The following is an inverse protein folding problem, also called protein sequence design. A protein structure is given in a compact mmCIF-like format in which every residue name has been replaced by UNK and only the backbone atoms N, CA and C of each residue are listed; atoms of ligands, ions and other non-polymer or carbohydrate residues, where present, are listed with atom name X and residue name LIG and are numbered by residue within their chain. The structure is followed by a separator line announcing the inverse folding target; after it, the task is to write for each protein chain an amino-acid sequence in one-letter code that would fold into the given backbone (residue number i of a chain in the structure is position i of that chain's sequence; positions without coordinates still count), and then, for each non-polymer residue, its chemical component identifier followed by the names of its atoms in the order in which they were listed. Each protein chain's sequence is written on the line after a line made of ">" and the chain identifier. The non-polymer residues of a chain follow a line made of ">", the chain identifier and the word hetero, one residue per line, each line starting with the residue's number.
data_IF_557834540892
#
_entry.id   IF_557834540892
#
_cell.length_a   1.000
_cell.length_b   1.000
_cell.length_c   1.000
_cell.angle_alpha   90.00
_cell.angle_beta   90.00
_cell.angle_gamma   90.00
#
_symmetry.space_group_name_H-M   'P 1'
#
loop_
_entity.id
_entity.type
_entity.pdbx_description
1 polymer ?
#
# COMPACT_ATOMS: atom_id res chain seq x y z
N UNK A 1 -55.05 7.90 -54.58
CA UNK A 1 -54.74 6.48 -54.95
C UNK A 1 -54.86 5.42 -53.96
N UNK A 2 -55.74 4.81 -53.61
CA UNK A 2 -55.65 3.97 -52.19
C UNK A 2 -54.70 2.13 -52.67
N UNK A 3 -54.07 1.70 -51.71
CA UNK A 3 -53.64 0.22 -51.31
C UNK A 3 -53.26 -0.49 -52.38
N UNK A 4 -51.92 -1.28 -51.79
CA UNK A 4 -51.54 -2.33 -52.22
C UNK A 4 -50.80 -2.64 -51.17
N UNK A 5 -51.06 -3.58 -50.10
CA UNK A 5 -49.91 -4.96 -49.49
C UNK A 5 -49.84 -5.82 -50.06
N UNK A 6 -48.44 -6.17 -49.98
CA UNK A 6 -48.26 -7.92 -50.27
C UNK A 6 -46.63 -7.89 -49.30
N UNK A 7 -46.86 -9.30 -49.37
CA UNK A 7 -45.98 -10.03 -47.90
C UNK A 7 -44.62 -10.99 -48.62
N UNK A 8 -43.92 -11.15 -47.59
CA UNK A 8 -43.40 -12.12 -47.47
C UNK A 8 -42.07 -12.82 -48.51
N UNK A 9 -41.29 -12.72 -48.10
CA UNK A 9 -40.07 -14.01 -47.78
C UNK A 9 -38.43 -14.04 -47.82
N UNK A 10 -37.83 -14.10 -46.31
CA UNK A 10 -37.10 -15.52 -46.79
C UNK A 10 -36.64 -16.03 -47.98
N UNK A 11 -34.87 -15.68 -47.79
CA UNK A 11 -34.00 -16.34 -47.85
C UNK A 11 -32.71 -16.65 -47.42
N UNK A 12 -33.08 -17.60 -46.58
CA UNK A 12 -31.44 -18.13 -46.38
C UNK A 12 -30.54 -18.86 -47.35
N UNK A 13 -29.25 -18.04 -47.14
CA UNK A 13 -28.36 -18.59 -47.96
C UNK A 13 -27.45 -19.15 -46.79
N UNK A 14 -27.01 -20.16 -46.76
CA UNK A 14 -25.71 -21.30 -46.40
C UNK A 14 -25.05 -21.83 -47.76
N UNK A 15 -23.74 -21.12 -47.67
CA UNK A 15 -22.69 -21.40 -48.83
C UNK A 15 -21.57 -21.86 -47.85
N UNK A 16 -21.47 -23.48 -47.72
CA UNK A 16 -20.56 -24.19 -47.32
C UNK A 16 -19.80 -24.52 -48.60
N UNK A 17 -18.48 -24.37 -48.02
CA UNK A 17 -16.68 -25.10 -48.99
C UNK A 17 -15.69 -24.80 -48.35
N UNK A 18 -15.04 -25.80 -47.53
CA UNK A 18 -14.50 -27.04 -47.52
C UNK A 18 -13.98 -27.37 -48.57
N UNK A 19 -12.09 -27.51 -48.41
CA UNK A 19 -11.38 -28.55 -47.58
C UNK A 19 -9.99 -28.30 -47.65
N UNK A 20 -9.70 -28.66 -46.23
CA UNK A 20 -8.98 -29.58 -46.18
C UNK A 20 -8.36 -29.61 -44.57
N UNK A 21 -8.13 -30.89 -43.75
CA UNK A 21 -8.12 -31.88 -44.09
C UNK A 21 -8.43 -32.92 -42.43
N UNK A 22 -8.87 -33.85 -42.50
CA UNK A 22 -9.25 -34.63 -41.41
C UNK A 22 -7.65 -35.21 -40.59
N UNK A 23 -7.85 -35.49 -39.29
CA UNK A 23 -8.86 -36.17 -38.22
C UNK A 23 -7.55 -36.23 -37.38
N UNK A 24 -8.75 -36.78 -35.95
CA UNK A 24 -7.91 -37.49 -35.24
C UNK A 24 -6.72 -36.91 -33.81
N UNK A 25 -7.21 -36.83 -32.42
CA UNK A 25 -6.37 -36.72 -31.28
C UNK A 25 -5.93 -38.06 -31.32
N UNK A 26 -4.90 -38.55 -30.79
CA UNK A 26 -4.23 -38.06 -29.16
C UNK A 26 -2.58 -38.22 -29.09
N UNK A 27 -1.88 -37.11 -28.56
CA UNK A 27 -0.80 -37.30 -27.69
C UNK A 27 -0.41 -36.54 -26.98
N UNK A 28 -1.03 -37.26 -25.35
CA UNK A 28 0.29 -36.92 -24.23
C UNK A 28 1.58 -37.42 -24.68
N UNK A 29 2.27 -36.64 -24.06
CA UNK A 29 3.75 -37.48 -23.82
C UNK A 29 4.05 -36.55 -22.41
N UNK A 30 3.78 -37.60 -21.14
CA UNK A 30 4.23 -36.99 -19.85
C UNK A 30 6.04 -37.17 -19.65
N UNK A 31 6.12 -36.21 -18.69
CA UNK A 31 7.29 -36.53 -18.40
C UNK A 31 7.22 -35.15 -16.63
N UNK A 32 7.81 -35.81 -15.87
CA UNK A 32 6.63 -35.75 -14.29
C UNK A 32 7.33 -34.80 -13.38
N UNK A 33 5.81 -34.57 -12.18
CA UNK A 33 6.11 -33.51 -11.36
C UNK A 33 6.60 -31.95 -10.93
N UNK A 34 5.74 -31.06 -11.03
CA UNK A 34 4.69 -30.92 -9.69
C UNK A 34 3.64 -30.22 -9.71
N UNK A 35 2.65 -30.45 -8.41
CA UNK A 35 1.06 -29.68 -8.51
C UNK A 35 1.72 -28.42 -8.28
N UNK A 36 0.80 -27.47 -8.82
CA UNK A 36 0.39 -26.29 -8.20
C UNK A 36 -0.38 -25.44 -9.46
N UNK A 37 -1.43 -25.74 -8.35
CA UNK A 37 -2.57 -24.90 -9.33
C UNK A 37 -2.53 -23.56 -9.22
N UNK A 38 -2.94 -22.53 -10.19
CA UNK A 38 -3.22 -21.08 -10.59
C UNK A 38 -4.06 -21.17 -9.76
N UNK A 39 -4.06 -20.52 -8.41
CA UNK A 39 -4.99 -19.84 -7.60
C UNK A 39 -5.06 -18.51 -8.67
N UNK A 40 -5.48 -17.83 -9.41
CA UNK A 40 -6.34 -16.15 -9.35
C UNK A 40 -6.93 -15.84 -8.08
N UNK A 41 -6.02 -15.09 -7.43
CA UNK A 41 -6.18 -14.59 -6.35
C UNK A 41 -7.04 -13.32 -6.77
N UNK A 42 -8.29 -13.63 -6.37
CA UNK A 42 -8.99 -12.30 -6.71
C UNK A 42 -8.68 -10.90 -5.93
N UNK A 43 -8.41 -10.02 -6.63
CA UNK A 43 -8.17 -8.75 -6.26
C UNK A 43 -9.32 -8.85 -4.98
N UNK A 44 -8.12 -8.55 -4.09
CA UNK A 44 -8.56 -7.71 -2.85
C UNK A 44 -9.18 -6.51 -2.77
N UNK A 45 -9.86 -5.86 -4.08
CA UNK A 45 -10.39 -4.36 -3.61
C UNK A 45 -10.59 -3.90 -2.33
N UNK A 46 -9.51 -2.95 -1.42
CA UNK A 46 -10.03 -2.62 -0.49
C UNK A 46 -11.64 -1.99 -0.44
N UNK A 47 -12.33 -2.84 0.21
CA UNK A 47 -13.52 -2.25 0.92
C UNK A 47 -13.56 -0.64 1.65
N UNK A 48 -13.75 0.43 1.16
CA UNK A 48 -13.73 1.64 2.14
C UNK A 48 -15.53 1.89 2.09
N UNK A 49 -15.52 2.51 4.03
CA UNK A 49 -16.70 3.11 3.87
C UNK A 49 -16.31 4.68 4.42
N UNK A 50 -17.08 5.68 4.12
CA UNK A 50 -16.68 7.14 4.21
C UNK A 50 -17.48 7.27 5.64
N UNK A 51 -16.53 8.03 6.53
CA UNK A 51 -17.42 8.55 7.13
C UNK A 51 -17.28 10.37 7.66
N UNK A 52 -18.14 10.91 8.15
CA UNK A 52 -18.50 12.48 8.09
C UNK A 52 -18.10 13.13 9.55
N UNK A 53 -16.78 13.61 9.19
CA UNK A 53 -16.91 14.33 10.58
C UNK A 53 -17.97 15.41 11.39
N UNK A 54 -17.37 15.16 12.87
CA UNK A 54 -18.45 15.94 13.45
C UNK A 54 -17.89 16.43 14.12
N UNK A 55 -18.46 17.68 15.21
CA UNK A 55 -17.47 18.59 16.00
C UNK A 55 -16.97 17.68 17.13
N UNK A 56 -16.01 17.89 17.30
CA UNK A 56 -14.81 17.24 17.96
C UNK A 56 -14.56 15.69 17.83
N UNK A 57 -14.39 15.61 17.08
CA UNK A 57 -13.54 14.36 16.42
C UNK A 57 -12.14 14.83 15.78
N UNK A 58 -11.47 13.68 16.08
CA UNK A 58 -10.13 13.79 15.59
C UNK A 58 -9.67 12.09 14.66
N UNK A 59 -8.57 12.07 14.05
CA UNK A 59 -8.54 11.09 13.49
C UNK A 59 -8.37 9.40 14.37
N UNK A 60 -7.64 9.90 15.77
CA UNK A 60 -7.88 8.66 16.62
C UNK A 60 -9.40 8.38 17.09
N UNK A 61 -9.89 9.22 17.65
CA UNK A 61 -11.33 9.04 18.07
C UNK A 61 -11.94 8.95 16.71
N UNK A 62 -12.16 9.02 15.34
CA UNK A 62 -12.70 8.02 14.44
C UNK A 62 -12.10 6.79 14.74
N UNK A 63 -10.87 6.68 14.67
CA UNK A 63 -10.41 4.99 14.31
C UNK A 63 -11.08 4.30 15.75
N UNK A 64 -11.17 4.69 17.01
CA UNK A 64 -11.86 4.06 18.02
C UNK A 64 -13.67 4.01 17.66
N UNK A 65 -14.26 4.19 16.77
CA UNK A 65 -15.63 4.20 16.47
C UNK A 65 -15.49 2.43 15.60
N UNK A 66 -14.33 2.49 14.96
CA UNK A 66 -14.17 1.27 13.83
C UNK A 66 -13.23 0.28 14.66
N UNK A 67 -13.87 -0.91 14.06
CA UNK A 67 -13.16 -2.18 14.81
C UNK A 67 -12.17 -2.50 13.74
N UNK A 68 -10.93 -2.17 14.53
CA UNK A 68 -9.63 -3.13 13.96
C UNK A 68 -9.12 -1.74 13.26
N UNK A 69 -9.64 -0.60 13.00
CA UNK A 69 -9.36 0.72 12.04
C UNK A 69 -8.31 1.37 13.73
N UNK A 70 -6.82 1.80 12.97
CA UNK A 70 -6.42 2.75 13.91
C UNK A 70 -5.80 3.63 13.32
N UNK A 71 -5.38 4.45 13.82
CA UNK A 71 -5.27 6.04 13.67
C UNK A 71 -3.79 6.47 12.31
N UNK A 72 -3.25 5.39 12.25
CA UNK A 72 -2.13 5.07 11.05
C UNK A 72 -3.20 4.64 9.74
N UNK A 73 -3.76 3.60 10.17
CA UNK A 73 -4.93 3.59 8.90
C UNK A 73 -5.97 4.54 8.51
N UNK A 74 -5.93 5.75 8.94
CA UNK A 74 -6.70 6.87 8.74
C UNK A 74 -5.76 7.79 8.06
N UNK A 75 -4.91 8.18 9.11
CA UNK A 75 -3.87 9.43 8.54
C UNK A 75 -3.08 8.61 7.44
N UNK A 76 -3.05 7.05 6.65
CA UNK A 76 -2.64 6.74 5.16
C UNK A 76 -3.17 6.86 4.73
N UNK A 77 -4.44 5.98 4.56
CA UNK A 77 -5.62 6.52 3.99
C UNK A 77 -6.07 7.67 3.13
N UNK A 78 -5.85 8.65 3.91
CA UNK A 78 -6.47 10.15 3.29
C UNK A 78 -5.32 11.12 3.27
N UNK A 79 -4.20 10.22 3.47
CA UNK A 79 -3.22 11.84 3.37
C UNK A 79 -2.94 12.72 2.51
N UNK A 80 -3.63 12.44 1.14
CA UNK A 80 -3.85 13.20 0.02
C UNK A 80 -4.77 14.28 0.32
N UNK A 81 -5.95 13.55 0.34
CA UNK A 81 -7.52 14.54 1.34
C UNK A 81 -6.99 15.67 2.41
N UNK A 82 -6.55 15.41 3.18
CA UNK A 82 -5.87 15.57 4.59
C UNK A 82 -5.04 16.68 3.99
N UNK A 83 -3.86 16.58 3.60
CA UNK A 83 -3.39 17.83 2.87
C UNK A 83 -4.19 18.72 1.91
N UNK A 84 -5.09 18.03 0.93
CA UNK A 84 -5.75 19.30 0.64
C UNK A 84 -6.15 20.00 1.44
N UNK A 85 -7.42 20.01 2.53
CA UNK A 85 -8.46 20.03 2.83
C UNK A 85 -7.23 20.87 3.90
N UNK A 86 -6.27 21.06 4.68
CA UNK A 86 -5.56 21.71 5.26
C UNK A 86 -4.75 23.58 4.26
N UNK A 87 -5.13 22.81 3.18
CA UNK A 87 -3.74 23.64 2.26
C UNK A 87 -4.95 24.71 1.76
N UNK A 88 -5.97 24.32 1.69
CA UNK A 88 -7.63 24.84 1.13
C UNK A 88 -8.02 26.16 2.30
N UNK A 89 -7.90 25.55 3.18
CA UNK A 89 -7.70 26.21 5.10
C UNK A 89 -7.30 27.64 4.92
N UNK A 90 -5.57 27.07 4.75
CA UNK A 90 -4.53 27.86 5.32
C UNK A 90 -4.87 29.04 3.74
N UNK A 91 -4.89 28.66 2.65
CA UNK A 91 -5.28 29.34 1.24
C UNK A 91 -6.40 30.32 1.64
N UNK A 92 -8.02 29.74 2.83
CA UNK A 92 -8.73 31.29 2.92
C UNK A 92 -8.53 32.22 3.98
N UNK A 93 -7.57 31.22 5.11
CA UNK A 93 -7.45 32.15 6.45
C UNK A 93 -6.67 33.31 5.31
N UNK A 94 -5.26 33.03 4.55
CA UNK A 94 -4.63 34.40 4.04
C UNK A 94 -5.36 35.03 2.96
N UNK A 95 -6.48 35.06 2.19
CA UNK A 95 -6.95 35.59 0.99
C UNK A 95 -8.32 36.30 1.98
N UNK A 96 -8.59 35.61 3.28
CA UNK A 96 -10.30 36.68 3.36
C UNK A 96 -9.42 37.61 4.12
N UNK A 97 -8.21 37.73 4.69
CA UNK A 97 -7.32 38.71 5.49
C UNK A 97 -6.37 39.53 5.24
N UNK A 98 -6.84 40.17 4.50
CA UNK A 98 -6.05 41.41 4.46
C UNK A 98 -6.09 42.61 5.58
N UNK A 99 -6.67 42.42 6.50
CA UNK A 99 -6.96 43.15 7.54
C UNK A 99 -6.95 42.50 8.98
N UNK A 100 -5.92 42.11 9.96
CA UNK A 100 -5.82 42.13 11.34
C UNK A 100 -4.72 41.98 11.80
N UNK A 101 -3.71 43.15 12.46
CA UNK A 101 -3.03 42.94 13.56
C UNK A 101 -2.99 41.93 14.48
N UNK A 102 -2.05 41.31 15.08
CA UNK A 102 -2.31 40.89 16.60
C UNK A 102 -3.61 39.99 17.12
N UNK A 103 -3.88 38.48 16.54
CA UNK A 103 -4.55 37.85 17.37
C UNK A 103 -4.87 36.49 17.07
N UNK A 104 -4.03 36.21 16.33
CA UNK A 104 -3.50 34.75 16.45
C UNK A 104 -4.63 33.79 15.88
N UNK A 105 -5.13 33.20 13.78
CA UNK A 105 -5.48 31.80 13.83
C UNK A 105 -4.35 31.74 12.88
N UNK A 106 -3.06 30.95 12.86
CA UNK A 106 -2.53 30.51 12.00
C UNK A 106 -2.28 29.26 11.37
N UNK A 107 -2.14 28.89 10.04
CA UNK A 107 -1.67 27.66 10.03
C UNK A 107 -0.76 26.65 10.92
N UNK A 108 -1.28 25.67 12.16
CA UNK A 108 0.05 25.53 12.63
C UNK A 108 1.34 24.82 11.95
N UNK A 109 1.67 25.80 11.16
CA UNK A 109 3.38 25.34 10.43
C UNK A 109 4.34 24.45 11.07
N UNK A 110 4.14 25.11 12.15
CA UNK A 110 5.18 24.76 13.08
C UNK A 110 4.79 23.40 14.03
N UNK A 111 3.96 22.54 13.83
CA UNK A 111 3.72 21.14 14.35
C UNK A 111 4.04 20.19 13.09
N UNK A 112 4.79 19.14 13.43
CA UNK A 112 4.44 18.08 12.44
C UNK A 112 2.60 17.69 11.77
N UNK A 113 2.59 17.64 10.63
CA UNK A 113 1.53 17.31 10.17
C UNK A 113 0.35 17.66 10.97
N UNK A 114 0.28 19.07 11.16
CA UNK A 114 -0.86 20.06 11.13
C UNK A 114 -2.18 19.59 10.47
N UNK A 115 -2.13 19.60 8.90
CA UNK A 115 -2.85 18.98 8.50
C UNK A 115 -3.62 17.40 9.40
N UNK A 116 -3.13 16.31 9.80
CA UNK A 116 -3.58 15.45 10.02
C UNK A 116 -4.67 15.47 11.47
N UNK A 117 -4.71 16.50 12.07
CA UNK A 117 -5.59 17.06 13.26
C UNK A 117 -6.48 18.24 13.10
N UNK A 118 -6.34 18.69 11.43
CA UNK A 118 -6.99 20.09 10.97
C UNK A 118 -8.68 19.69 10.68
N UNK A 119 -9.04 18.26 10.92
CA UNK A 119 -10.81 17.76 10.71
C UNK A 119 -11.37 19.18 11.23
N UNK A 120 -12.30 19.37 10.13
CA UNK A 120 -13.76 20.11 10.40
C UNK A 120 -14.71 19.45 10.13
N UNK A 121 -16.12 20.01 11.04
CA UNK A 121 -17.44 19.32 10.53
C UNK A 121 -17.94 19.23 9.45
N UNK A 122 -18.44 18.53 8.65
CA UNK A 122 -18.45 18.32 7.15
C UNK A 122 -17.48 17.41 6.87
N UNK A 123 -16.35 17.63 6.92
CA UNK A 123 -15.53 16.73 6.14
C UNK A 123 -15.60 15.01 6.20
N UNK A 124 -15.27 14.81 4.83
CA UNK A 124 -15.47 13.09 4.85
C UNK A 124 -13.64 12.44 5.00
N UNK A 125 -14.31 11.48 5.41
CA UNK A 125 -13.08 10.77 5.88
C UNK A 125 -13.47 9.15 4.80
N UNK A 126 -12.54 8.51 4.41
CA UNK A 126 -12.26 7.05 4.11
C UNK A 126 -11.62 6.23 4.59
N UNK A 127 -12.38 6.04 5.67
CA UNK A 127 -12.36 4.51 6.62
C UNK A 127 -12.10 3.33 5.49
N UNK A 128 -10.40 2.47 5.74
CA UNK A 128 -10.54 1.37 5.24
C UNK A 128 -11.18 -0.20 5.96
N UNK A 129 -11.84 -0.84 5.35
CA UNK A 129 -12.18 -2.15 5.91
C UNK A 129 -11.08 -3.04 6.22
N UNK A 130 -10.97 -3.54 7.39
CA UNK A 130 -9.32 -4.14 7.89
C UNK A 130 -9.57 -5.64 6.78
N UNK A 131 -8.48 -6.04 6.11
CA UNK A 131 -8.15 -7.23 5.39
C UNK A 131 -7.43 -7.12 4.69
N UNK A 132 -6.73 -8.57 4.68
CA UNK A 132 -4.81 -8.49 4.66
C UNK A 132 -5.25 -10.11 3.43
N UNK A 133 -3.93 -10.63 2.35
CA UNK A 133 -4.18 -11.89 2.31
C UNK A 133 -4.18 -12.94 3.34
N UNK A 134 -4.48 -14.21 3.45
CA UNK A 134 -3.77 -14.82 4.29
C UNK A 134 -2.32 -15.18 4.32
N UNK A 135 -1.07 -14.92 3.37
CA UNK A 135 -0.16 -14.71 3.36
C UNK A 135 0.90 -13.86 4.19
N UNK A 136 -0.04 -12.43 4.53
CA UNK A 136 0.01 -11.46 5.08
C UNK A 136 0.04 -11.59 6.30
N UNK A 137 -1.19 -11.91 6.73
CA UNK A 137 -1.21 -12.47 8.13
C UNK A 137 -0.30 -13.82 8.62
N UNK A 138 -0.05 -14.88 7.40
CA UNK A 138 1.22 -15.79 8.45
C UNK A 138 2.40 -14.89 8.31
N UNK A 139 2.58 -14.13 7.58
CA UNK A 139 4.06 -12.88 8.00
C UNK A 139 4.23 -12.22 9.24
N UNK A 140 3.02 -11.74 9.27
CA UNK A 140 2.87 -10.76 10.13
C UNK A 140 2.81 -11.68 11.74
N UNK A 141 1.70 -13.14 11.46
CA UNK A 141 1.98 -13.83 12.89
C UNK A 141 3.42 -14.17 13.43
N UNK A 142 4.61 -14.84 12.26
CA UNK A 142 5.70 -15.21 12.32
C UNK A 142 6.53 -14.28 13.00
N UNK A 143 6.27 -13.06 12.26
CA UNK A 143 7.46 -11.81 13.04
C UNK A 143 7.12 -11.34 14.71
N UNK A 144 7.90 -11.10 15.05
CA UNK A 144 8.50 -10.87 16.55
C UNK A 144 8.14 -9.59 16.73
N UNK A 145 7.26 -8.89 17.54
CA UNK A 145 6.69 -7.61 18.20
C UNK A 145 7.77 -7.14 19.09
N UNK A 146 8.22 -6.02 19.24
CA UNK A 146 7.66 -5.01 18.13
C UNK A 146 7.71 -4.64 16.82
N UNK A 147 6.91 -4.61 15.93
CA UNK A 147 7.43 -4.57 13.98
C UNK A 147 7.75 -3.41 13.76
N UNK A 148 8.60 -2.98 13.00
CA UNK A 148 8.36 -1.76 12.26
C UNK A 148 8.27 -2.17 10.60
N UNK A 149 7.67 -1.29 9.78
CA UNK A 149 7.23 -1.76 8.65
C UNK A 149 8.32 -0.67 7.55
N UNK A 150 8.78 -1.16 6.56
CA UNK A 150 9.61 -0.25 5.67
C UNK A 150 9.03 -1.01 4.22
N UNK A 151 8.56 0.46 3.87
CA UNK A 151 7.62 0.41 2.82
C UNK A 151 8.39 1.00 1.31
N UNK A 152 8.05 0.32 0.23
CA UNK A 152 8.09 1.50 -1.00
C UNK A 152 7.66 2.01 -1.11
N UNK A 153 7.97 3.45 -1.48
CA UNK A 153 6.98 4.30 -2.08
C UNK A 153 7.43 5.35 -3.10
N UNK A 154 8.40 4.43 -4.11
CA UNK A 154 8.71 4.78 -5.65
C UNK A 154 7.61 4.83 -6.78
N UNK A 155 8.00 4.98 -7.52
CA UNK A 155 6.99 5.56 -8.82
C UNK A 155 6.61 4.54 -8.66
N UNK A 156 7.16 3.01 -9.27
CA UNK A 156 6.10 1.81 -9.81
C UNK A 156 5.27 1.10 -8.71
N UNK A 157 5.82 1.58 -7.24
CA UNK A 157 4.61 1.04 -6.28
C UNK A 157 3.10 2.30 -6.31
N UNK A 158 3.32 2.88 -6.95
CA UNK A 158 2.06 4.59 -6.90
C UNK A 158 0.79 3.97 -6.27
N UNK A 159 0.16 2.54 -7.24
CA UNK A 159 -1.37 2.07 -7.47
C UNK A 159 -1.34 1.47 -6.37
N UNK A 160 0.01 0.51 -5.70
CA UNK A 160 0.00 -0.76 -5.02
C UNK A 160 -0.08 -0.38 -3.57
N UNK A 161 1.10 0.99 -3.43
CA UNK A 161 1.59 1.13 -1.69
C UNK A 161 0.71 1.37 -0.98
N UNK A 162 -0.97 1.56 -1.01
CA UNK A 162 -1.88 2.12 -0.16
C UNK A 162 -2.53 0.59 0.19
N UNK A 163 -3.11 -0.20 -0.96
CA UNK A 163 -3.42 -1.22 -0.61
C UNK A 163 -2.49 -2.42 0.62
N UNK A 164 -1.11 -2.40 -0.10
CA UNK A 164 0.10 -3.20 0.53
C UNK A 164 0.47 -2.72 1.94
N UNK A 165 0.31 -1.51 2.19
CA UNK A 165 0.68 -0.46 3.26
C UNK A 165 -0.65 -1.46 4.57
N UNK A 166 -2.29 -1.10 3.92
CA UNK A 166 -3.27 -1.22 4.72
C UNK A 166 -3.20 -2.43 4.88
N UNK A 167 -2.95 -3.95 4.05
CA UNK A 167 -2.95 -5.50 4.04
C UNK A 167 -1.98 -5.84 5.32
N UNK A 168 -0.69 -4.80 5.70
CA UNK A 168 0.11 -4.78 6.54
C UNK A 168 -0.02 -4.43 8.24
N UNK A 169 -0.76 -3.18 7.94
CA UNK A 169 -1.67 -2.44 8.96
C UNK A 169 -2.77 -3.47 9.79
N UNK A 170 -3.66 -3.87 8.48
CA UNK A 170 -4.91 -4.84 8.90
C UNK A 170 -4.26 -5.61 9.72
N UNK A 171 -3.76 -6.74 9.07
CA UNK A 171 -3.10 -8.27 9.74
C UNK A 171 -2.06 -7.99 11.11
N UNK A 172 -1.33 -6.72 11.43
CA UNK A 172 -0.82 -6.69 12.60
C UNK A 172 -1.91 -6.14 13.56
N UNK A 173 -3.07 -5.30 13.56
CA UNK A 173 -4.16 -5.24 13.97
C UNK A 173 -4.50 -6.81 14.41
N UNK A 174 -5.33 -7.75 13.71
CA UNK A 174 -5.57 -9.03 13.57
C UNK A 174 -4.63 -9.85 14.48
N UNK A 175 -3.82 -9.41 14.86
CA UNK A 175 -2.58 -10.48 15.14
C UNK A 175 -2.40 -10.05 16.55
N UNK A 176 -3.05 -9.10 16.76
CA UNK A 176 -2.72 -7.91 18.36
C UNK A 176 -0.92 -8.23 17.97
N UNK A 177 -0.27 -7.31 17.20
CA UNK A 177 1.34 -7.14 16.82
C UNK A 177 1.52 -5.51 17.11
N UNK A 178 2.14 -4.82 18.20
CA UNK A 178 2.72 -3.85 18.22
C UNK A 178 3.34 -2.94 17.12
N UNK A 179 3.44 -2.55 16.28
CA UNK A 179 3.97 -1.27 15.39
C UNK A 179 4.30 -0.11 16.08
N UNK A 180 6.00 -0.34 15.40
CA UNK A 180 6.16 1.26 16.39
C UNK A 180 6.61 2.30 15.18
N UNK A 181 6.38 1.39 14.04
CA UNK A 181 6.25 2.62 12.89
C UNK A 181 6.45 2.17 11.14
N UNK A 182 6.11 3.07 10.51
CA UNK A 182 5.76 2.84 9.14
C UNK A 182 6.73 3.71 8.12
N UNK A 183 7.87 3.02 7.91
CA UNK A 183 9.29 3.81 7.03
C UNK A 183 8.53 3.80 5.63
N UNK A 184 8.37 5.03 4.24
CA UNK A 184 8.30 5.05 3.84
C UNK A 184 9.38 5.60 2.88
N UNK A 185 10.25 4.95 1.82
CA UNK A 185 10.84 5.41 0.92
C UNK A 185 10.86 5.36 -0.56
N UNK A 186 11.31 6.34 -0.73
CA UNK A 186 11.18 6.94 -2.67
C UNK A 186 12.63 7.66 -2.75
N UNK A 187 12.71 8.05 -3.74
CA UNK A 187 13.95 8.99 -4.47
C UNK A 187 14.29 10.44 -3.49
N UNK A 188 12.64 10.79 -2.79
CA UNK A 188 12.65 12.48 -1.91
C UNK A 188 13.78 11.70 -0.68
N UNK A 189 13.09 10.55 0.07
CA UNK A 189 14.38 10.30 1.30
C UNK A 189 13.07 9.36 1.38
N UNK A 190 13.25 9.32 3.66
CA UNK A 190 12.43 8.57 3.97
C UNK A 190 11.33 9.27 4.49
N UNK A 191 10.21 8.83 4.61
CA UNK A 191 9.13 9.23 5.96
C UNK A 191 8.46 8.76 6.56
N UNK A 192 8.50 8.59 8.44
CA UNK A 192 7.97 8.03 9.26
C UNK A 192 6.50 8.33 9.64
N UNK A 193 5.69 7.10 9.33
CA UNK A 193 4.24 7.13 10.59
C UNK A 193 4.19 6.50 11.27
N UNK A 194 3.89 7.38 13.00
CA UNK A 194 3.74 7.08 13.80
C UNK A 194 1.99 7.39 14.36
N UNK A 195 1.86 7.30 15.62
CA UNK A 195 0.48 7.49 16.30
C UNK A 195 0.44 8.53 16.43
N UNK A 196 1.86 9.55 16.74
CA UNK A 196 1.93 10.84 16.88
C UNK A 196 2.13 11.62 15.56
N UNK A 197 2.60 11.03 14.57
CA UNK A 197 2.29 11.72 12.90
C UNK A 197 3.21 11.12 12.27
N UNK A 198 3.71 11.85 11.56
CA UNK A 198 4.72 11.53 10.44
C UNK A 198 5.92 12.52 10.33
N UNK A 199 7.13 12.05 9.91
CA UNK A 199 8.60 12.90 10.52
C UNK A 199 9.10 12.45 9.02
N UNK A 200 9.79 13.40 8.58
CA UNK A 200 10.88 13.72 6.96
C UNK A 200 12.36 13.26 8.01
N UNK A 201 12.74 11.83 7.49
CA UNK A 201 14.01 11.44 8.48
C UNK A 201 15.00 12.26 7.37
N UNK A 202 14.93 11.65 5.99
CA UNK A 202 15.82 11.91 5.15
C UNK A 202 15.62 12.59 3.62
N UNK A 203 16.73 12.93 3.03
CA UNK A 203 16.09 14.41 2.40
C UNK A 203 17.07 14.00 0.99
N UNK A 204 16.78 13.81 0.00
CA UNK A 204 17.90 13.72 -1.31
C UNK A 204 18.65 12.82 -1.92
N UNK A 205 18.32 12.00 -1.77
CA UNK A 205 19.07 10.24 -2.52
C UNK A 205 17.92 9.72 -2.89
N UNK A 206 18.27 9.09 -4.42
CA UNK A 206 17.78 8.56 -5.57
C UNK A 206 18.10 7.17 -5.26
N UNK A 207 16.95 6.31 -4.66
CA UNK A 207 16.57 5.30 -3.50
C UNK A 207 17.29 5.30 -2.34
N UNK A 208 16.57 4.82 -1.55
CA UNK A 208 16.73 4.76 0.25
C UNK A 208 15.98 3.75 0.73
N UNK A 209 16.40 2.34 0.24
CA UNK A 209 16.06 1.22 0.83
C UNK A 209 16.59 0.72 2.11
N UNK A 210 18.00 0.74 1.98
CA UNK A 210 18.97 0.76 3.50
C UNK A 210 19.14 2.10 4.12
N UNK A 211 19.30 3.29 3.60
CA UNK A 211 18.57 4.15 4.31
C UNK A 211 17.63 4.12 5.39
N UNK A 212 16.29 3.48 4.94
CA UNK A 212 14.62 3.31 5.71
C UNK A 212 15.00 2.20 6.33
N UNK A 213 15.89 1.19 6.14
CA UNK A 213 15.97 0.05 7.08
C UNK A 213 17.02 0.96 8.81
N UNK A 214 17.89 1.32 8.50
CA UNK A 214 18.23 2.27 9.24
C UNK A 214 17.94 2.90 10.32
N UNK A 215 16.86 4.27 9.61
CA UNK A 215 15.91 4.64 10.26
C UNK A 215 14.64 4.07 11.37
N UNK A 216 14.62 2.82 10.98
CA UNK A 216 13.86 1.97 11.28
C UNK A 216 14.44 1.31 12.54
N UNK A 217 15.47 0.69 12.14
CA UNK A 217 16.73 0.34 13.48
C UNK A 217 16.74 1.22 14.36
N UNK A 218 16.66 2.25 14.32
CA UNK A 218 17.08 3.28 15.45
C UNK A 218 15.46 3.39 16.53
N UNK A 219 14.62 2.54 16.05
CA UNK A 219 13.19 2.00 17.22
C UNK A 219 13.72 1.14 18.17
N UNK A 220 12.68 0.43 18.84
CA UNK A 220 12.81 -0.53 19.52
C UNK A 220 12.27 -2.16 18.56
N UNK A 221 11.98 -2.11 17.51
CA UNK A 221 11.58 -2.90 16.61
C UNK A 221 12.14 -4.37 16.82
N UNK A 222 11.99 -5.24 16.82
CA UNK A 222 12.73 -6.89 16.93
C UNK A 222 12.38 -7.90 15.65
N UNK A 223 11.85 -7.17 14.62
CA UNK A 223 11.27 -7.32 13.23
C UNK A 223 11.05 -6.15 12.86
N UNK A 224 11.86 -6.34 11.25
CA UNK A 224 11.78 -4.79 10.23
C UNK A 224 10.94 -6.26 9.32
N UNK A 225 9.81 -5.62 8.61
CA UNK A 225 9.36 -6.17 7.27
C UNK A 225 9.43 -4.97 6.41
N UNK A 226 10.32 -5.09 5.74
CA UNK A 226 10.58 -4.31 4.26
C UNK A 226 9.56 -5.34 2.95
N UNK A 227 8.90 -4.33 2.29
CA UNK A 227 8.33 -4.42 1.14
C UNK A 227 8.73 -3.58 0.12
N UNK A 228 9.04 -4.41 -0.71
CA UNK A 228 9.35 -3.28 -2.28
C UNK A 228 9.48 -4.40 -3.29
N UNK A 229 9.51 -3.62 -4.57
CA UNK A 229 9.40 -4.13 -5.97
C UNK A 229 10.82 -4.05 -6.27
N UNK A 230 12.16 -3.55 -5.74
CA UNK A 230 12.78 -2.76 -6.05
C UNK A 230 14.43 -3.95 -5.58
N UNK A 231 15.31 -3.65 -5.96
CA UNK A 231 16.64 -4.46 -6.14
C UNK A 231 17.42 -3.62 -4.58
N UNK A 232 16.99 -2.54 -4.38
CA UNK A 232 17.75 -1.08 -3.41
C UNK A 232 19.15 -1.64 -4.30
N UNK A 233 19.37 -0.22 -4.56
CA UNK A 233 20.94 0.28 -4.67
C UNK A 233 21.84 1.32 -3.83
N UNK A 234 21.04 1.51 -2.40
CA UNK A 234 22.00 1.93 -1.71
C UNK A 234 22.76 0.80 -0.55
N UNK A 235 23.22 -0.18 -1.13
CA UNK A 235 23.16 -1.58 0.10
C UNK A 235 25.03 -1.01 0.86
N UNK A 236 24.17 -0.68 1.90
CA UNK A 236 25.94 -0.74 2.60
C UNK A 236 26.18 -2.17 3.74
N UNK A 237 26.78 -3.44 2.92
CA UNK A 237 26.78 -4.69 3.51
C UNK A 237 27.61 -4.66 4.72
N UNK A 238 28.57 -3.40 5.23
CA UNK A 238 29.42 -3.25 6.11
C UNK A 238 28.05 -2.98 7.40
N UNK A 239 27.07 -2.65 7.03
CA UNK A 239 26.12 -2.47 8.45
C UNK A 239 25.32 -3.30 8.23
N UNK A 240 24.38 -3.97 7.41
CA UNK A 240 23.08 -4.50 7.39
C UNK A 240 23.69 -5.51 8.70
N UNK A 241 24.50 -6.15 8.87
CA UNK A 241 24.52 -7.10 10.37
C UNK A 241 24.19 -6.45 11.33
N UNK A 242 23.61 -5.25 11.56
CA UNK A 242 23.31 -4.45 12.90
C UNK A 242 22.22 -4.75 12.91
N UNK A 243 20.93 -4.61 11.49
CA UNK A 243 20.07 -4.45 11.75
C UNK A 243 19.08 -5.47 12.54
N UNK A 244 17.88 -5.82 13.29
CA UNK A 244 17.29 -6.49 13.24
C UNK A 244 16.97 -7.88 12.38
N UNK A 245 16.21 -8.63 12.58
CA UNK A 245 15.86 -9.76 12.31
C UNK A 245 14.56 -8.95 11.05
N UNK A 246 14.77 -9.03 9.66
CA UNK A 246 14.26 -8.51 8.35
C UNK A 246 13.61 -9.52 7.97
N UNK A 247 12.11 -9.56 7.40
CA UNK A 247 11.50 -10.11 6.36
C UNK A 247 11.29 -9.55 5.44
N UNK A 248 12.03 -9.96 4.52
CA UNK A 248 12.03 -8.79 3.03
C UNK A 248 11.01 -9.75 2.28
N UNK A 249 9.66 -8.92 2.07
CA UNK A 249 8.85 -8.77 0.35
C UNK A 249 8.78 -8.41 -0.83
N UNK A 250 9.48 -9.47 -1.56
CA UNK A 250 9.51 -8.63 -2.91
C UNK A 250 8.28 -9.15 -3.84
N UNK A 251 7.64 -7.83 -3.82
CA UNK A 251 6.37 -7.81 -4.97
C UNK A 251 6.69 -8.17 -5.98
N UNK A 252 5.99 -8.81 -7.07
CA UNK A 252 6.43 -8.73 -8.47
C UNK A 252 6.23 -7.54 -8.96
N UNK A 253 6.83 -7.00 -9.72
CA UNK A 253 7.38 -6.65 -10.76
C UNK A 253 7.22 -7.14 -12.46
N UNK A 254 6.63 -6.65 -13.21
CA UNK A 254 6.59 -7.14 -14.55
C UNK A 254 7.96 -7.43 -15.22
N UNK A 255 9.08 -7.49 -14.72
CA UNK A 255 10.23 -7.77 -15.35
C UNK A 255 11.42 -8.92 -13.70
N UNK A 256 10.67 -9.67 -13.39
CA UNK A 256 10.93 -10.51 -12.61
C UNK A 256 11.71 -11.15 -11.49
N UNK A 257 13.10 -10.59 -11.34
CA UNK A 257 14.60 -10.93 -11.19
C UNK A 257 15.53 -9.24 -10.17
N UNK A 258 14.50 -8.55 -10.10
CA UNK A 258 15.63 -7.25 -9.58
C UNK A 258 15.54 -7.37 -7.94
N UNK A 259 14.35 -6.97 -7.23
CA UNK A 259 14.10 -7.34 -5.74
C UNK A 259 14.82 -8.63 -5.09
N UNK A 260 15.37 -9.94 -6.12
CA UNK A 260 15.28 -11.25 -5.34
C UNK A 260 16.88 -11.47 -4.75
N UNK A 261 17.64 -10.99 -5.65
CA UNK A 261 19.12 -11.44 -5.02
C UNK A 261 19.49 -10.70 -3.74
N UNK A 262 19.81 -9.06 -3.39
CA UNK A 262 20.10 -8.40 -2.74
C UNK A 262 18.91 -8.86 -1.42
N UNK A 263 17.78 -9.10 -1.53
CA UNK A 263 16.54 -9.47 0.02
C UNK A 263 16.93 -10.75 0.27
N UNK A 264 17.10 -11.68 -0.75
CA UNK A 264 18.06 -13.14 0.04
C UNK A 264 19.43 -12.80 0.71
N UNK A 265 20.37 -12.19 0.39
CA UNK A 265 21.31 -11.93 0.80
C UNK A 265 21.55 -10.97 2.37
N UNK A 266 20.32 -9.84 2.34
CA UNK A 266 20.13 -9.34 3.32
C UNK A 266 19.25 -10.08 4.54
N UNK A 267 18.35 -11.06 4.13
CA UNK A 267 17.22 -12.05 5.13
C UNK A 267 18.92 -13.05 5.69
N UNK A 268 19.55 -13.32 4.97
CA UNK A 268 20.63 -14.25 5.22
C UNK A 268 21.39 -13.70 5.80
N UNK A 269 22.11 -12.50 6.01
CA UNK A 269 22.83 -11.70 7.21
C UNK A 269 22.19 -11.37 8.58
N UNK A 270 20.70 -10.99 8.29
CA UNK A 270 19.63 -10.60 9.34
C UNK A 270 19.19 -12.07 10.33
N UNK A 271 19.44 -13.24 9.12
CA UNK A 271 18.87 -14.24 10.20
C UNK A 271 17.10 -14.26 10.24
N UNK A 272 16.48 -13.40 8.80
CA UNK A 272 15.15 -13.44 8.72
C UNK A 272 15.06 -14.36 7.39
N UNK A 273 13.85 -13.80 7.06
CA UNK A 273 12.79 -14.73 5.98
C UNK A 273 12.43 -13.90 4.67
N UNK A 274 13.01 -14.41 3.23
CA UNK A 274 13.04 -14.53 2.33
C UNK A 274 11.31 -14.56 2.00
N UNK A 275 10.36 -13.69 1.25
CA UNK A 275 9.12 -13.80 0.98
C UNK A 275 8.79 -13.35 -0.49
N UNK A 276 8.51 -14.54 -1.49
CA UNK A 276 8.63 -14.02 -2.87
C UNK A 276 6.43 -13.54 -3.21
N UNK A 277 6.41 -12.81 -3.41
CA UNK A 277 5.23 -11.69 -3.51
C UNK A 277 4.29 -12.79 -4.54
N UNK A 278 2.92 -13.21 -4.26
CA UNK A 278 1.78 -14.00 -5.22
C UNK A 278 0.64 -12.77 -5.25
N UNK A 279 0.60 -12.10 -6.60
CA UNK A 279 -0.86 -11.13 -6.56
C UNK A 279 -2.00 -11.45 -5.68
#
# INVERSE_FOLDING_TARGET
>A
MMNVRYTLLSTLVLALGLTAGCGDDPIHTLGPADAGGIVLVEEAISQTKTHVVVPGDSLAKIADQYDSVTFLDLEFQNETALKALYDERCTQLREGYRVRRNGKRYCNDRFPNAWANSLKPGDRIVVPVPSAPEMIHQIIKDAKPPIAFVIDDTGSMSNDRQVVTQWYLSASTQEDKEIVGVFMYADNGVRRYTPEGTEFLTMGQVENTHGALKEARKTRAKTIVLVTDEPGDDWNWSTVGDLPEVVAHCLPDFDQYTCETNLERLVGVTGGQYVRGVH
#
